data_IF_739291758441
#
_entry.id   IF_739291758441
#
_cell.length_a   1.000
_cell.length_b   1.000
_cell.length_c   1.000
_cell.angle_alpha   90.00
_cell.angle_beta   90.00
_cell.angle_gamma   90.00
#
_symmetry.space_group_name_H-M   'P 1'
#
loop_
_entity.id
_entity.type
_entity.pdbx_description
1 polymer ?
#
# COMPACT_ATOMS: atom_id res chain seq x y z
N UNK A 1 0.47 -27.93 21.12
CA UNK A 1 1.67 -27.95 20.96
C UNK A 1 1.90 -26.69 20.05
N UNK A 2 1.96 -25.59 20.61
CA UNK A 2 2.02 -24.13 19.82
C UNK A 2 3.76 -23.88 19.13
N UNK A 3 3.40 -23.94 17.52
CA UNK A 3 4.46 -23.96 16.85
C UNK A 3 4.98 -22.35 16.87
N UNK A 4 6.29 -22.52 17.30
CA UNK A 4 7.28 -21.12 17.09
C UNK A 4 6.85 -20.39 16.25
N UNK A 5 6.66 -19.24 16.18
CA UNK A 5 6.27 -18.32 15.34
C UNK A 5 7.92 -18.15 14.31
N UNK A 6 7.52 -18.83 12.98
CA UNK A 6 8.60 -19.03 11.94
C UNK A 6 8.70 -17.55 11.20
N UNK A 7 10.09 -17.53 10.98
CA UNK A 7 10.41 -15.69 10.60
C UNK A 7 9.61 -15.22 9.96
N UNK A 8 8.99 -16.63 8.56
CA UNK A 8 7.58 -16.23 7.53
C UNK A 8 6.78 -16.18 8.08
N UNK A 9 6.05 -15.95 9.56
CA UNK A 9 4.96 -15.22 10.01
C UNK A 9 4.76 -13.90 10.01
N UNK A 10 5.79 -13.05 9.77
CA UNK A 10 5.86 -11.81 10.03
C UNK A 10 5.99 -11.25 8.51
N UNK A 11 6.25 -11.93 7.83
CA UNK A 11 6.92 -11.58 6.55
C UNK A 11 5.51 -11.02 5.62
N UNK A 12 5.43 -10.21 4.74
CA UNK A 12 4.20 -10.03 4.43
C UNK A 12 3.11 -10.71 3.07
N UNK A 13 4.53 -11.02 2.81
CA UNK A 13 3.44 -12.11 1.69
C UNK A 13 3.11 -13.25 2.19
N UNK A 14 3.94 -13.93 3.22
CA UNK A 14 3.10 -15.20 4.13
C UNK A 14 1.92 -14.72 4.59
N UNK A 15 1.91 -13.31 5.19
CA UNK A 15 0.48 -13.22 5.65
C UNK A 15 -0.54 -12.67 4.55
N UNK A 16 -0.47 -12.33 3.87
CA UNK A 16 -1.45 -12.08 2.26
C UNK A 16 -1.84 -13.24 2.61
N UNK A 17 -0.98 -14.54 1.38
CA UNK A 17 -1.13 -16.06 1.36
C UNK A 17 -2.29 -16.51 2.30
N UNK A 18 -1.35 -16.63 4.08
CA UNK A 18 -2.67 -17.43 4.82
C UNK A 18 -3.73 -16.43 4.91
N UNK A 19 -4.14 -15.09 5.06
CA UNK A 19 -5.32 -14.56 4.96
C UNK A 19 -6.26 -14.82 3.90
N UNK A 20 -5.30 -15.20 2.46
CA UNK A 20 -6.37 -15.89 1.43
C UNK A 20 -6.74 -16.68 1.71
N UNK A 21 -5.65 -17.93 1.98
CA UNK A 21 -6.14 -19.11 2.40
C UNK A 21 -7.67 -19.28 3.27
N UNK A 22 -8.14 -18.29 3.88
CA UNK A 22 -9.39 -18.24 4.52
C UNK A 22 -10.93 -18.44 3.61
N UNK A 23 -10.30 -18.32 2.21
CA UNK A 23 -11.23 -18.13 0.93
C UNK A 23 -10.54 -19.15 0.00
N UNK A 24 -9.37 -19.98 -0.04
CA UNK A 24 -9.18 -20.64 -0.95
C UNK A 24 -7.79 -21.48 -0.14
N UNK A 25 -8.67 -23.18 0.23
CA UNK A 25 -7.73 -23.89 0.79
C UNK A 25 -6.38 -24.31 0.13
N UNK A 26 -6.55 -23.80 -1.37
CA UNK A 26 -5.12 -24.59 -1.85
C UNK A 26 -3.80 -23.39 -1.23
N UNK A 27 -4.24 -22.15 -0.80
CA UNK A 27 -3.61 -21.36 -0.23
C UNK A 27 -2.58 -21.42 0.99
N UNK A 28 -3.29 -22.82 1.66
CA UNK A 28 -3.13 -23.09 2.99
C UNK A 28 -1.47 -23.26 3.13
N UNK A 29 -0.71 -24.38 2.19
CA UNK A 29 0.46 -24.61 1.67
C UNK A 29 0.88 -23.80 0.68
N UNK A 30 2.51 -24.28 0.91
CA UNK A 30 3.36 -23.17 -0.14
C UNK A 30 3.02 -24.11 -1.56
N UNK A 31 2.71 -25.31 -1.80
CA UNK A 31 2.85 -26.15 -3.00
C UNK A 31 1.63 -25.86 -3.68
N UNK A 32 0.48 -25.63 -2.97
CA UNK A 32 -0.70 -25.52 -3.50
C UNK A 32 -1.13 -23.82 -4.20
N UNK A 33 -0.19 -22.85 -3.34
CA UNK A 33 -0.01 -21.79 -3.68
C UNK A 33 0.85 -21.29 -5.28
N UNK A 34 1.87 -21.75 -5.09
CA UNK A 34 2.98 -22.28 -6.11
C UNK A 34 2.08 -22.47 -7.70
N UNK A 35 1.08 -23.31 -7.57
CA UNK A 35 0.42 -23.84 -8.79
C UNK A 35 -0.80 -23.02 -9.41
N UNK A 36 -0.66 -21.93 -8.40
CA UNK A 36 -1.38 -20.75 -8.63
C UNK A 36 -0.69 -19.67 -9.39
N UNK A 37 0.56 -19.52 -8.52
CA UNK A 37 1.46 -18.16 -8.81
C UNK A 37 2.43 -18.74 -9.80
N UNK A 38 2.52 -20.24 -10.18
CA UNK A 38 3.71 -20.50 -11.29
C UNK A 38 4.97 -20.30 -11.35
N UNK A 39 4.79 -20.23 -9.54
CA UNK A 39 6.45 -20.75 -9.07
C UNK A 39 7.06 -22.05 -8.46
N UNK A 40 8.28 -21.89 -8.55
CA UNK A 40 8.42 -22.86 -7.73
C UNK A 40 8.40 -23.22 -5.89
N UNK A 41 8.19 -24.25 -5.19
CA UNK A 41 7.85 -23.96 -3.47
C UNK A 41 8.96 -23.27 -2.92
N UNK A 42 10.61 -23.67 -3.77
CA UNK A 42 11.69 -23.31 -2.94
C UNK A 42 11.41 -21.63 -3.40
N UNK A 43 11.21 -20.93 -4.12
CA UNK A 43 11.05 -19.43 -4.50
C UNK A 43 10.44 -18.84 -3.68
N UNK A 44 9.31 -19.61 -3.58
CA UNK A 44 8.04 -18.89 -2.80
C UNK A 44 7.98 -19.00 -1.34
N UNK A 45 9.34 -19.94 -0.85
CA UNK A 45 10.03 -20.17 0.54
C UNK A 45 10.90 -18.98 0.60
N UNK A 46 12.08 -18.72 -0.16
CA UNK A 46 12.53 -17.30 -0.47
C UNK A 46 12.06 -16.30 -0.44
N UNK A 47 10.68 -16.03 -0.96
CA UNK A 47 10.38 -14.35 -0.61
C UNK A 47 9.58 -14.60 0.88
N UNK A 48 8.66 -15.81 1.03
CA UNK A 48 8.17 -15.83 2.62
C UNK A 48 9.23 -15.88 3.74
N UNK A 49 10.43 -16.31 3.40
CA UNK A 49 11.60 -16.64 4.68
C UNK A 49 12.31 -14.96 4.54
N UNK A 50 12.44 -14.02 3.62
CA UNK A 50 12.74 -12.91 3.42
C UNK A 50 14.54 -13.15 2.81
N UNK A 51 14.67 -14.19 2.56
CA UNK A 51 15.99 -14.64 1.65
C UNK A 51 16.18 -14.20 0.09
N UNK A 52 15.11 -13.47 -0.64
CA UNK A 52 15.16 -12.49 -1.48
C UNK A 52 15.08 -11.42 -1.24
N UNK A 53 16.36 -10.22 -1.44
CA UNK A 53 15.82 -9.40 -0.92
C UNK A 53 15.17 -8.21 -1.66
N UNK A 54 15.14 -8.29 -3.28
CA UNK A 54 14.17 -7.61 -4.36
C UNK A 54 13.14 -9.02 -4.79
N UNK A 55 12.13 -9.19 -4.48
CA UNK A 55 11.28 -9.90 -5.10
C UNK A 55 11.10 -9.06 -6.68
N UNK A 56 10.71 -9.91 -7.74
CA UNK A 56 10.49 -9.47 -8.54
C UNK A 56 8.92 -8.89 -9.18
N UNK A 57 8.51 -7.28 -9.68
CA UNK A 57 7.60 -6.53 -9.80
C UNK A 57 6.19 -7.39 -10.12
N UNK A 58 6.57 -8.55 -10.98
CA UNK A 58 5.97 -9.23 -12.00
C UNK A 58 4.92 -10.20 -10.77
N UNK A 59 5.52 -10.35 -10.00
CA UNK A 59 5.39 -11.82 -8.77
C UNK A 59 4.73 -11.05 -7.55
N UNK A 60 4.75 -9.88 -7.22
CA UNK A 60 4.13 -8.97 -6.59
C UNK A 60 2.91 -8.44 -7.20
N UNK A 61 2.59 -8.37 -8.58
CA UNK A 61 1.48 -8.05 -8.88
C UNK A 61 0.40 -9.05 -9.05
N UNK A 62 1.37 -10.38 -9.64
CA UNK A 62 0.44 -11.48 -9.27
C UNK A 62 -0.07 -12.17 -8.11
N UNK A 63 1.00 -11.92 -7.05
CA UNK A 63 0.67 -12.17 -5.72
C UNK A 63 -0.12 -11.64 -5.30
N UNK A 64 -0.88 -10.57 -5.62
CA UNK A 64 -1.61 -9.42 -5.22
C UNK A 64 -3.23 -9.72 -6.06
N UNK A 65 -3.27 -10.19 -7.24
CA UNK A 65 -4.51 -11.16 -7.84
C UNK A 65 -4.57 -12.20 -7.30
N UNK A 66 -3.65 -13.15 -6.91
CA UNK A 66 -4.18 -14.05 -6.59
C UNK A 66 -4.50 -14.37 -5.34
N UNK A 67 -3.95 -13.78 -4.21
CA UNK A 67 -4.07 -13.70 -2.70
C UNK A 67 -5.21 -12.75 -2.54
N UNK A 68 -5.74 -11.82 -3.62
CA UNK A 68 -6.87 -10.70 -3.63
C UNK A 68 -6.47 -9.99 -2.19
N UNK A 69 -5.03 -9.52 -2.86
CA UNK A 69 -4.73 -8.63 -1.61
C UNK A 69 -3.66 -7.54 -2.23
N UNK A 70 -4.54 -6.36 -2.54
CA UNK A 70 -3.86 -5.23 -3.32
C UNK A 70 -3.29 -4.19 -2.31
N UNK A 71 -2.86 -4.68 -1.38
CA UNK A 71 -2.35 -3.53 -0.40
C UNK A 71 -1.22 -4.05 -0.31
N UNK A 72 -0.62 -5.05 -0.78
CA UNK A 72 0.72 -5.76 -1.23
C UNK A 72 1.51 -4.81 -2.10
N UNK A 73 0.96 -4.08 -3.31
CA UNK A 73 1.63 -3.55 -4.25
C UNK A 73 1.88 -2.29 -3.43
N UNK A 74 1.04 -1.60 -2.86
CA UNK A 74 1.83 -0.20 -2.15
C UNK A 74 2.59 -0.27 -0.94
N UNK A 75 2.59 -1.74 -0.46
CA UNK A 75 3.80 -2.01 0.43
C UNK A 75 4.60 -2.33 0.63
N UNK A 76 4.59 -2.77 -0.95
CA UNK A 76 6.00 -3.42 -1.57
C UNK A 76 7.12 -1.86 -2.19
N UNK A 77 6.32 -0.95 -2.99
CA UNK A 77 6.36 0.52 -3.20
C UNK A 77 7.10 1.27 -1.98
N UNK A 78 6.53 0.85 -0.65
CA UNK A 78 6.99 2.05 0.47
C UNK A 78 7.60 1.17 1.24
N UNK A 79 8.09 -0.44 1.17
CA UNK A 79 9.27 -1.06 1.81
C UNK A 79 10.04 -1.39 1.10
N UNK A 80 10.34 -2.03 0.11
CA UNK A 80 11.29 -2.49 -0.51
C UNK A 80 11.86 -2.02 -2.14
N UNK A 81 10.94 -1.36 -2.71
CA UNK A 81 11.10 -0.59 -4.09
C UNK A 81 11.96 0.44 -3.83
N UNK A 82 13.07 1.20 -4.22
CA UNK A 82 13.59 2.23 -3.58
C UNK A 82 13.54 3.41 -4.60
N UNK A 83 12.39 3.60 -5.28
CA UNK A 83 11.72 4.26 -6.20
C UNK A 83 10.18 4.77 -5.28
N UNK A 84 9.98 4.08 -3.93
CA UNK A 84 8.72 4.29 -3.16
C UNK A 84 9.00 5.03 -2.10
N UNK A 85 9.81 6.04 -1.80
CA UNK A 85 10.30 6.19 -0.86
C UNK A 85 9.03 8.18 -0.32
N UNK A 86 9.09 8.49 -1.89
CA UNK A 86 7.65 9.41 -2.02
C UNK A 86 6.60 9.15 -2.31
N UNK A 87 6.34 8.11 -2.42
CA UNK A 87 5.07 7.09 -2.35
C UNK A 87 4.25 7.37 -1.91
N UNK A 88 2.71 7.84 -1.91
CA UNK A 88 1.82 7.70 -0.88
C UNK A 88 1.50 6.54 -0.26
N UNK A 89 2.03 6.38 1.40
CA UNK A 89 1.26 5.09 2.26
C UNK A 89 -0.07 5.03 2.23
N UNK A 90 -1.17 4.43 1.32
CA UNK A 90 -2.20 4.00 1.90
C UNK A 90 -2.45 3.22 2.88
N UNK A 91 -3.17 3.19 3.82
CA UNK A 91 -3.69 2.42 4.78
C UNK A 91 -4.85 1.32 4.34
N UNK A 92 -4.84 0.28 4.88
CA UNK A 92 -6.28 -0.82 4.49
C UNK A 92 -6.72 -0.77 5.88
N UNK A 93 -7.99 0.24 5.92
CA UNK A 93 -9.28 0.60 6.80
C UNK A 93 -10.63 0.38 6.11
N UNK A 94 -11.30 0.28 7.27
CA UNK A 94 -12.58 0.42 7.26
C UNK A 94 -13.28 1.49 6.66
N UNK A 95 -14.11 1.44 6.05
CA UNK A 95 -14.42 2.60 4.59
C UNK A 95 -15.49 3.74 5.68
N UNK A 96 -15.68 3.30 6.58
CA UNK A 96 -16.05 4.52 7.97
C UNK A 96 -15.11 5.63 8.09
N UNK A 97 -14.17 5.21 8.35
CA UNK A 97 -12.40 5.47 9.14
C UNK A 97 -11.93 6.40 7.36
N UNK A 98 -11.70 5.42 6.29
CA UNK A 98 -11.53 6.51 5.43
C UNK A 98 -12.47 7.25 4.87
N UNK A 99 -13.46 7.35 5.12
CA UNK A 99 -14.63 8.93 5.17
C UNK A 99 -14.16 9.72 5.80
N UNK A 100 -14.22 9.68 7.00
CA UNK A 100 -13.91 10.41 8.12
C UNK A 100 -12.53 11.16 7.97
N UNK A 101 -11.47 10.31 7.37
CA UNK A 101 -10.12 10.93 7.25
C UNK A 101 -10.22 12.21 5.64
N UNK A 102 -10.96 11.17 4.63
CA UNK A 102 -11.01 11.95 3.39
C UNK A 102 -11.85 13.43 3.80
N UNK A 103 -13.27 13.70 4.29
CA UNK A 103 -13.69 14.58 4.60
C UNK A 103 -12.97 15.79 5.44
N UNK A 104 -11.93 14.88 6.64
CA UNK A 104 -11.06 16.02 7.34
C UNK A 104 -9.99 16.74 5.79
N UNK A 105 -9.13 15.84 5.38
CA UNK A 105 -8.53 15.98 4.19
C UNK A 105 -9.25 17.26 3.28
N UNK A 106 -10.09 17.46 3.32
CA UNK A 106 -11.24 18.09 1.99
C UNK A 106 -11.54 19.40 2.85
N UNK A 107 -11.90 19.49 4.11
CA UNK A 107 -11.78 20.76 5.06
C UNK A 107 -9.90 21.22 4.78
N UNK A 108 -9.21 20.50 5.18
CA UNK A 108 -8.06 21.49 5.16
C UNK A 108 -7.64 21.74 3.50
N UNK A 109 -8.09 21.37 2.66
CA UNK A 109 -7.59 21.50 1.20
C UNK A 109 -8.61 22.93 1.27
N UNK A 110 -9.58 22.97 1.44
CA UNK A 110 -10.61 24.92 1.51
C UNK A 110 -9.70 25.50 2.28
N UNK A 111 -9.24 25.19 3.08
CA UNK A 111 -8.37 26.21 3.82
C UNK A 111 -7.05 26.91 3.28
N UNK A 112 -6.44 26.02 2.43
CA UNK A 112 -5.52 26.12 1.78
C UNK A 112 -5.18 26.53 0.62
N UNK A 113 -6.61 26.41 -0.47
CA UNK A 113 -6.94 26.35 -1.39
C UNK A 113 -6.41 28.10 -1.91
N UNK A 114 -7.03 29.02 -1.58
CA UNK A 114 -6.79 30.59 -1.42
C UNK A 114 -5.51 30.90 -1.70
N UNK A 115 -4.92 30.16 -0.50
CA UNK A 115 -3.23 30.59 -0.11
C UNK A 115 -2.49 30.15 -1.20
N UNK A 116 -3.23 28.73 -1.92
CA UNK A 116 -1.92 28.20 -2.76
C UNK A 116 -2.15 29.29 -4.18
N UNK A 117 -3.41 29.74 -4.55
CA UNK A 117 -3.43 30.87 -4.91
C UNK A 117 -2.72 32.18 -4.91
N UNK A 118 -2.67 32.53 -3.90
CA UNK A 118 -1.55 33.90 -3.82
C UNK A 118 -0.42 33.84 -3.86
N UNK A 119 0.30 32.69 -3.52
CA UNK A 119 1.48 32.65 -3.79
C UNK A 119 2.09 32.40 -4.97
N UNK A 120 1.39 31.29 -5.58
CA UNK A 120 1.41 31.27 -6.93
C UNK A 120 1.33 32.28 -8.39
N UNK A 121 0.43 33.11 -8.24
CA UNK A 121 -0.08 34.78 -8.50
C UNK A 121 1.19 35.31 -9.59
N UNK A 122 2.85 35.30 -9.13
CA UNK A 122 3.51 36.08 -9.68
C UNK A 122 4.31 35.25 -10.40
N UNK A 123 4.47 33.35 -10.36
CA UNK A 123 5.04 32.58 -10.66
C UNK A 123 6.63 32.13 -9.91
N UNK A 124 6.38 32.49 -8.71
CA UNK A 124 7.79 32.69 -8.35
C UNK A 124 7.54 32.72 -6.72
N UNK A 125 7.97 31.62 -5.96
CA UNK A 125 7.85 31.14 -4.69
C UNK A 125 9.34 31.76 -4.12
N UNK A 126 8.70 32.79 -2.84
CA UNK A 126 10.03 33.67 -2.11
C UNK A 126 10.36 32.80 -0.98
N UNK A 127 11.10 33.36 -0.63
CA UNK A 127 11.83 32.27 0.56
C UNK A 127 10.59 32.79 2.22
N UNK A 128 9.81 33.77 2.09
CA UNK A 128 8.83 33.60 3.17
C UNK A 128 8.18 32.60 2.90
N UNK A 129 7.54 32.43 1.58
CA UNK A 129 6.06 31.52 1.29
C UNK A 129 6.71 30.36 1.66
N UNK A 130 7.79 30.08 1.80
CA UNK A 130 8.66 28.46 1.31
C UNK A 130 7.79 27.59 2.39
N UNK A 131 7.58 28.11 3.75
CA UNK A 131 7.06 27.49 4.73
C UNK A 131 5.14 26.88 4.44
N UNK A 132 4.50 28.22 3.97
CA UNK A 132 3.23 27.52 3.58
C UNK A 132 2.97 26.49 2.09
N UNK A 133 4.05 27.06 1.37
CA UNK A 133 4.17 25.96 0.12
C UNK A 133 4.20 24.00 0.88
N UNK A 134 5.25 24.34 1.92
CA UNK A 134 5.47 23.09 2.55
C UNK A 134 4.17 22.33 3.25
N UNK A 135 3.22 23.51 3.93
CA UNK A 135 2.28 23.40 4.43
C UNK A 135 0.76 22.45 3.36
N UNK A 136 0.55 23.36 2.05
CA UNK A 136 0.09 22.80 1.30
C UNK A 136 0.03 21.74 0.46
N UNK A 137 1.37 21.42 0.31
CA UNK A 137 1.97 20.13 -0.07
C UNK A 137 1.50 18.95 0.65
N UNK A 138 1.89 19.64 2.28
CA UNK A 138 1.65 18.07 3.41
C UNK A 138 0.28 17.95 2.92
N UNK A 139 -0.83 18.79 2.87
CA UNK A 139 -2.17 19.04 2.81
C UNK A 139 -2.45 17.88 1.77
N UNK A 140 -1.64 18.01 0.72
CA UNK A 140 -1.82 17.30 -0.55
C UNK A 140 -1.57 16.18 -0.82
N UNK A 141 -0.29 15.98 0.35
CA UNK A 141 0.46 14.28 0.55
C UNK A 141 -0.79 13.67 0.85
N UNK A 142 -1.76 14.16 2.25
CA UNK A 142 -2.50 13.74 2.82
C UNK A 142 -3.57 13.04 2.21
N UNK A 143 -4.40 13.92 1.27
CA UNK A 143 -5.47 13.84 0.67
C UNK A 143 -4.80 12.61 -0.61
N UNK A 144 -3.60 13.00 -1.62
CA UNK A 144 -3.63 11.46 -2.26
C UNK A 144 -3.13 10.00 -1.20
N UNK A 145 -2.98 10.07 -0.32
CA UNK A 145 -2.89 8.97 0.85
C UNK A 145 -4.36 8.40 1.22
N UNK A 146 -5.50 9.64 1.60
CA UNK A 146 -6.36 9.33 1.56
C UNK A 146 -7.01 8.30 0.61
N UNK A 147 -7.05 8.93 -0.34
CA UNK A 147 -7.54 8.74 -2.20
C UNK A 147 -7.38 7.45 -2.62
N UNK A 148 -5.39 7.00 -2.41
CA UNK A 148 -5.29 5.89 -2.56
C UNK A 148 -5.60 4.41 -1.36
N UNK A 149 -6.05 5.27 -0.19
CA UNK A 149 -6.89 4.08 0.34
C UNK A 149 -8.55 3.47 0.03
N UNK A 150 -8.97 4.75 -0.81
CA UNK A 150 -10.38 4.43 -1.04
C UNK A 150 -10.24 3.76 -2.35
N UNK A 151 -9.75 3.77 -2.98
CA UNK A 151 -8.88 2.81 -4.61
C UNK A 151 -8.59 1.46 -3.74
N UNK A 152 -7.85 1.24 -2.62
CA UNK A 152 -7.71 0.19 -2.75
C UNK A 152 -8.36 -0.55 -1.53
N UNK A 153 -9.51 -0.06 -0.94
CA UNK A 153 -10.15 -0.34 -0.26
C UNK A 153 -11.36 -1.33 -1.60
N UNK A 154 -11.88 -0.32 -2.34
CA UNK A 154 -12.39 -0.67 -3.48
C UNK A 154 -12.13 -1.70 -4.26
N UNK A 155 -11.19 -2.01 -4.88
CA UNK A 155 -9.98 -3.25 -4.86
C UNK A 155 -10.12 -4.51 -4.66
N UNK A 156 -10.24 -4.26 -3.14
CA UNK A 156 -10.30 -5.28 -2.06
C UNK A 156 -11.58 -6.22 -2.06
N UNK A 157 -12.19 -4.83 -2.10
CA UNK A 157 -14.17 -5.47 -1.29
C UNK A 157 -15.14 -5.31 -2.67
N UNK A 158 -15.02 -4.78 -3.71
CA UNK A 158 -15.80 -4.22 -4.82
C UNK A 158 -15.61 -5.21 -6.01
N UNK A 159 -14.07 -4.74 -6.51
CA UNK A 159 -13.86 -5.21 -7.90
C UNK A 159 -13.37 -7.14 -7.26
N UNK A 160 -14.20 -7.97 -7.66
CA UNK A 160 -14.34 -9.34 -7.47
C UNK A 160 -14.30 -9.81 -8.96
#
# INVERSE_FOLDING_TARGET
MGSNPTKAANNMYCKCRLEAAKYNDKLNSREGATELLGLSSSTLASYELGLTKVVPVDSIALMAYVYNAPELKPWYCANVCPLGEDMPKPELAELDRITIRALSSFKKLAEVKDKLIDITADGIISDDERPLLDNILNTLKELNAVSQSLILWTEKNIKR
#
